data_IF_029361307551
#
_entry.id   IF_029361307551
#
_cell.length_a   1.000
_cell.length_b   1.000
_cell.length_c   1.000
_cell.angle_alpha   90.00
_cell.angle_beta   90.00
_cell.angle_gamma   90.00
#
_symmetry.space_group_name_H-M   'P 1'
#
loop_
_entity.id
_entity.type
_entity.pdbx_description
1 polymer ?
#
# COMPACT_ATOMS: atom_id res chain seq x y z
N UNK A 1 20.11 -11.19 -0.63
CA UNK A 1 20.73 -9.93 -1.45
C UNK A 1 21.58 -9.50 -0.13
N UNK A 2 22.93 -8.70 -0.82
CA UNK A 2 23.93 -8.02 0.13
C UNK A 2 23.09 -7.19 1.22
N UNK A 3 23.32 -7.45 2.61
CA UNK A 3 23.34 -6.10 3.53
C UNK A 3 23.52 -4.89 3.00
N UNK A 4 24.59 -4.62 2.65
CA UNK A 4 24.83 -3.58 1.61
C UNK A 4 23.84 -2.70 0.49
N UNK A 5 22.98 -3.32 0.16
CA UNK A 5 21.94 -2.88 -0.80
C UNK A 5 20.91 -2.49 0.00
N UNK A 6 20.61 -1.64 0.22
CA UNK A 6 19.07 -0.55 0.79
C UNK A 6 18.10 0.00 0.23
N UNK A 7 17.11 -0.21 0.36
CA UNK A 7 15.97 0.70 -0.02
C UNK A 7 15.94 2.42 -0.17
N UNK A 8 15.65 3.13 -0.90
CA UNK A 8 15.01 4.36 -0.92
C UNK A 8 14.40 4.88 -1.45
N UNK A 9 13.22 5.83 -1.01
CA UNK A 9 12.43 6.85 -1.63
C UNK A 9 12.85 8.52 -2.07
N UNK A 10 13.62 8.49 -3.68
CA UNK A 10 14.54 10.00 -3.74
C UNK A 10 13.42 10.67 -3.88
N UNK A 11 14.23 11.93 -3.86
CA UNK A 11 13.14 13.27 -4.41
C UNK A 11 13.37 13.32 -5.32
N UNK A 12 11.80 14.13 -6.03
CA UNK A 12 11.03 14.44 -4.83
C UNK A 12 9.53 13.27 -4.58
N UNK A 13 10.17 12.43 -4.87
CA UNK A 13 8.85 11.12 -4.07
C UNK A 13 8.86 10.29 -5.68
N UNK A 14 7.96 8.85 -5.06
CA UNK A 14 7.75 8.21 -6.09
C UNK A 14 6.26 7.76 -5.98
N UNK A 15 5.20 7.53 -7.03
CA UNK A 15 4.14 7.45 -7.37
C UNK A 15 3.78 5.63 -6.67
N UNK A 16 3.78 5.51 -5.56
CA UNK A 16 3.42 4.53 -4.68
C UNK A 16 1.61 3.91 -5.40
N UNK A 17 1.53 2.42 -5.97
CA UNK A 17 0.43 1.91 -6.16
C UNK A 17 -0.23 1.04 -4.80
N UNK A 18 -1.00 1.77 -3.70
CA UNK A 18 -1.55 0.87 -2.74
C UNK A 18 -2.39 0.06 -3.20
N UNK A 19 -3.07 -0.56 -2.49
CA UNK A 19 -4.11 -1.71 -2.53
C UNK A 19 -5.04 -1.29 -2.09
N UNK A 20 -6.41 -0.95 -2.56
CA UNK A 20 -7.76 -0.63 -2.03
C UNK A 20 -8.38 -1.39 -2.37
N UNK A 21 -8.87 -1.29 -0.56
CA UNK A 21 -10.63 -2.17 -1.08
C UNK A 21 -11.56 -1.47 -1.51
N UNK A 22 -12.34 -1.40 -2.31
CA UNK A 22 -13.26 -1.05 -3.17
C UNK A 22 -14.97 -1.31 -3.09
N UNK A 23 -16.28 -1.16 -2.50
CA UNK A 23 -17.37 -1.40 -2.30
C UNK A 23 -18.25 -1.39 -3.49
N UNK A 24 -18.89 -2.04 -4.52
CA UNK A 24 -19.42 -2.00 -5.42
C UNK A 24 -21.13 -1.03 -5.33
N UNK A 25 -20.90 0.24 -5.72
CA UNK A 25 -22.40 0.99 -5.48
C UNK A 25 -23.46 0.65 -5.36
N UNK A 26 -23.35 -0.93 -6.24
CA UNK A 26 -24.28 -1.72 -5.84
C UNK A 26 -24.50 -3.25 -5.98
N UNK A 27 -23.72 -3.27 -4.92
CA UNK A 27 -23.14 -4.38 -4.05
C UNK A 27 -24.52 -4.61 -3.59
N UNK A 28 -24.40 -6.10 -3.03
CA UNK A 28 -26.04 -6.88 -2.45
C UNK A 28 -25.92 -6.49 -1.44
N UNK A 29 -24.60 -6.74 -0.81
CA UNK A 29 -24.56 -6.86 1.20
C UNK A 29 -23.64 -5.32 1.25
N UNK A 30 -23.74 -4.09 0.97
CA UNK A 30 -22.79 -3.13 1.30
C UNK A 30 -22.74 -2.32 2.23
N UNK A 31 -23.54 -3.04 3.49
CA UNK A 31 -23.15 -2.90 4.64
C UNK A 31 -22.56 -3.77 5.53
N UNK A 32 -22.78 -4.86 5.17
CA UNK A 32 -22.08 -6.13 5.63
C UNK A 32 -20.22 -6.26 4.73
N UNK A 33 -19.99 -5.36 3.13
CA UNK A 33 -19.16 -5.41 3.02
C UNK A 33 -18.50 -4.42 3.83
N UNK A 34 -18.88 -3.68 4.10
CA UNK A 34 -18.30 -1.88 4.99
C UNK A 34 -17.97 -2.59 6.36
N UNK A 35 -18.73 -3.53 6.85
CA UNK A 35 -17.96 -4.19 8.66
C UNK A 35 -16.47 -5.10 8.04
N UNK A 36 -16.89 -5.78 7.05
CA UNK A 36 -15.26 -6.03 6.78
C UNK A 36 -14.77 -5.77 5.72
N UNK A 37 -14.35 -4.08 5.63
CA UNK A 37 -13.47 -3.34 4.88
C UNK A 37 -13.03 -2.84 6.50
N UNK A 38 -13.64 -2.54 7.28
CA UNK A 38 -13.40 -2.25 8.76
C UNK A 38 -12.62 -3.05 9.91
N UNK A 39 -13.25 -4.26 9.32
CA UNK A 39 -12.04 -5.56 10.05
C UNK A 39 -11.07 -5.70 9.57
N UNK A 40 -11.09 -5.49 8.40
CA UNK A 40 -9.71 -5.76 7.49
C UNK A 40 -8.65 -4.97 7.50
N UNK A 41 -9.01 -3.60 7.80
CA UNK A 41 -8.27 -2.12 8.07
C UNK A 41 -8.20 -2.20 9.93
N UNK A 42 -8.89 -2.83 10.60
CA UNK A 42 -7.97 -3.16 11.99
C UNK A 42 -6.48 -3.01 12.06
N UNK A 43 -5.60 -2.52 13.42
CA UNK A 43 -4.70 -2.54 13.58
C UNK A 43 -4.00 -4.44 13.81
N UNK A 44 -4.66 -5.17 14.27
CA UNK A 44 -4.84 -6.56 14.70
C UNK A 44 -4.42 -7.32 13.22
N UNK A 45 -5.76 -6.93 12.39
CA UNK A 45 -5.97 -8.17 10.56
C UNK A 45 -4.00 -7.30 10.25
N UNK A 46 -4.12 -5.85 10.50
CA UNK A 46 -3.36 -5.40 9.72
C UNK A 46 -1.66 -6.05 10.38
N UNK A 47 -1.69 -5.68 11.37
CA UNK A 47 0.08 -6.31 11.76
C UNK A 47 -0.01 -7.70 11.51
N UNK A 48 -0.94 -8.79 11.70
CA UNK A 48 -0.89 -9.78 11.72
C UNK A 48 -0.81 -10.46 9.93
N UNK A 49 -1.64 -10.30 9.39
CA UNK A 49 -2.30 -10.29 8.06
C UNK A 49 -1.21 -9.60 6.92
N UNK A 50 -0.60 -8.65 7.35
CA UNK A 50 0.13 -7.66 6.23
C UNK A 50 1.57 -7.74 6.70
N UNK A 51 2.38 -7.26 7.89
CA UNK A 51 2.86 -7.16 8.30
C UNK A 51 3.83 -8.64 8.68
N UNK A 52 3.26 -9.24 9.69
CA UNK A 52 4.25 -10.39 10.30
C UNK A 52 3.98 -11.73 9.12
N UNK A 53 2.66 -11.86 8.36
CA UNK A 53 2.71 -12.69 7.12
C UNK A 53 4.01 -12.66 5.44
N UNK A 54 3.45 -11.26 5.28
CA UNK A 54 4.02 -10.72 3.90
C UNK A 54 5.10 -9.54 4.20
N UNK A 55 5.42 -9.06 5.04
CA UNK A 55 6.45 -8.04 5.51
C UNK A 55 6.03 -7.21 4.76
N UNK A 56 4.68 -6.30 4.26
CA UNK A 56 4.02 -5.75 3.49
C UNK A 56 4.32 -4.05 4.62
N UNK A 57 3.48 -3.02 4.32
CA UNK A 57 3.33 -1.76 4.74
C UNK A 57 2.08 -1.96 5.15
N UNK A 58 1.52 -1.71 6.27
CA UNK A 58 -0.06 -1.68 6.51
C UNK A 58 -0.60 -0.49 5.45
N UNK A 59 -1.93 -1.06 5.30
CA UNK A 59 -2.89 -0.12 4.42
C UNK A 59 -3.23 0.92 5.47
N UNK A 60 -2.83 0.68 6.33
CA UNK A 60 -3.34 2.19 7.82
C UNK A 60 -2.07 2.83 8.34
N UNK A 61 -1.75 4.14 8.26
CA UNK A 61 -1.15 4.27 9.30
C UNK A 61 -0.22 4.11 10.26
N UNK A 62 0.84 3.48 9.99
CA UNK A 62 2.24 2.44 10.74
C UNK A 62 1.89 3.15 12.36
N UNK A 63 1.26 4.07 12.93
CA UNK A 63 1.20 4.41 13.96
C UNK A 63 0.59 3.69 15.09
N UNK A 64 -0.60 3.35 14.20
CA UNK A 64 -1.70 2.33 14.70
C UNK A 64 -1.51 0.99 14.93
N UNK A 65 -0.47 0.39 13.89
CA UNK A 65 -0.25 -0.76 13.97
C UNK A 65 1.12 -1.28 14.98
N UNK A 66 1.93 0.13 15.26
CA UNK A 66 3.50 -0.22 16.03
C UNK A 66 3.01 -0.92 17.47
N UNK A 67 1.99 -0.31 18.00
CA UNK A 67 1.29 -1.12 19.51
C UNK A 67 0.93 -2.98 19.27
N UNK A 68 1.26 -3.57 18.30
CA UNK A 68 1.06 -4.83 17.60
C UNK A 68 1.78 -5.50 17.35
N UNK A 69 2.70 -4.88 17.16
CA UNK A 69 3.79 -5.28 16.76
C UNK A 69 5.15 -5.73 18.13
N UNK A 70 5.95 -6.48 17.86
CA UNK A 70 7.50 -6.53 18.15
C UNK A 70 8.57 -5.65 17.74
N UNK A 71 9.44 -5.54 18.80
CA UNK A 71 10.64 -4.72 17.95
C UNK A 71 10.97 -5.10 16.86
N UNK A 72 11.13 -6.55 16.63
CA UNK A 72 12.51 -7.14 15.48
C UNK A 72 11.31 -6.70 14.55
N UNK A 73 9.88 -7.36 14.55
CA UNK A 73 8.83 -6.87 13.50
C UNK A 73 9.27 -5.10 12.48
N UNK A 74 9.08 -4.89 13.31
CA UNK A 74 8.94 -3.15 13.36
C UNK A 74 10.33 -2.75 12.28
N UNK A 75 11.21 -2.87 13.20
CA UNK A 75 13.14 -2.82 12.79
C UNK A 75 13.45 -3.25 11.49
N UNK A 76 12.25 -4.66 10.70
CA UNK A 76 12.37 -5.09 9.84
C UNK A 76 11.76 -4.59 8.39
N UNK A 77 10.76 -4.21 9.08
CA UNK A 77 9.52 -3.71 8.20
C UNK A 77 10.00 -2.00 7.57
N UNK A 78 11.08 -1.36 9.12
CA UNK A 78 10.92 0.17 8.46
C UNK A 78 12.60 0.44 8.30
N UNK A 79 13.49 -0.99 8.26
CA UNK A 79 15.07 -1.02 8.16
C UNK A 79 15.70 0.37 7.26
N UNK A 80 15.26 0.41 6.51
CA UNK A 80 15.66 1.56 4.91
C UNK A 80 15.01 2.50 4.71
N UNK A 81 13.53 2.43 4.85
CA UNK A 81 12.30 2.94 4.63
C UNK A 81 11.90 3.66 5.96
N UNK A 82 11.26 4.39 6.27
CA UNK A 82 10.44 4.97 7.53
C UNK A 82 9.57 5.56 7.51
N UNK A 83 8.15 5.40 8.44
CA UNK A 83 7.44 6.18 7.95
C UNK A 83 7.07 7.05 7.49
N UNK A 84 8.27 8.49 8.31
CA UNK A 84 8.75 9.53 7.95
C UNK A 84 8.96 9.78 6.32
N UNK A 85 9.69 8.56 5.59
CA UNK A 85 10.22 8.81 4.62
C UNK A 85 8.71 8.56 3.75
N UNK A 86 7.99 7.86 3.86
CA UNK A 86 6.55 7.00 3.37
C UNK A 86 5.91 8.56 2.93
N UNK A 87 5.40 8.87 4.49
CA UNK A 87 4.59 10.19 4.30
C UNK A 87 5.42 11.05 3.48
N UNK A 88 6.98 11.79 3.50
CA UNK A 88 7.38 12.47 3.05
C UNK A 88 7.21 12.47 1.35
N UNK A 89 7.92 11.01 0.84
CA UNK A 89 7.95 11.21 -0.43
C UNK A 89 7.44 10.02 -1.54
N UNK A 90 6.20 9.59 -0.38
CA UNK A 90 4.99 8.78 -1.09
C UNK A 90 4.13 9.62 -1.97
N UNK A 91 3.84 9.51 -3.27
CA UNK A 91 2.98 9.99 -4.17
C UNK A 91 2.14 9.49 -4.64
N UNK A 92 0.70 9.90 -4.61
CA UNK A 92 -0.50 9.23 -5.42
C UNK A 92 -0.11 8.89 -6.41
N UNK A 93 -0.04 7.49 -7.33
CA UNK A 93 -0.22 7.09 -8.44
C UNK A 93 -1.02 7.28 -8.99
N UNK A 94 -1.37 8.69 -9.95
CA UNK A 94 -2.05 8.92 -10.93
C UNK A 94 -2.84 8.16 -12.39
N UNK A 95 -4.09 7.23 -10.98
CA UNK A 95 -4.48 5.50 -11.62
C UNK A 95 -5.45 6.09 -13.35
N UNK A 96 -6.19 6.74 -12.95
CA UNK A 96 -6.80 7.41 -14.29
C UNK A 96 -6.32 7.79 -15.12
N UNK A 97 -5.76 8.80 -15.14
CA UNK A 97 -4.86 9.66 -16.46
C UNK A 97 -3.95 8.47 -16.78
N UNK A 98 -3.01 7.84 -16.15
CA UNK A 98 -2.21 6.85 -16.50
C UNK A 98 -2.69 5.57 -17.30
N UNK A 99 -3.75 5.38 -16.96
CA UNK A 99 -4.69 3.64 -17.49
C UNK A 99 -5.40 4.44 -18.76
N UNK A 100 -5.92 5.18 -19.03
CA UNK A 100 -6.42 6.03 -19.83
C UNK A 100 -5.26 6.29 -20.97
N UNK A 101 -3.84 6.82 -20.84
CA UNK A 101 -2.88 6.96 -21.41
C UNK A 101 -2.47 5.79 -22.14
N UNK A 102 -2.38 5.03 -21.24
CA UNK A 102 -1.81 3.46 -21.48
C UNK A 102 -2.48 2.92 -22.48
N UNK A 103 -3.84 3.04 -22.23
CA UNK A 103 -4.82 1.90 -22.83
C UNK A 103 -4.78 3.07 -24.65
N UNK A 104 -5.35 3.95 -24.50
CA UNK A 104 -4.90 4.66 -26.20
C UNK A 104 -3.53 4.69 -27.06
N UNK A 105 -2.65 4.66 -26.13
CA UNK A 105 -1.40 4.35 -26.20
C UNK A 105 -0.96 2.92 -27.39
N UNK A 106 -1.40 2.11 -26.18
CA UNK A 106 -1.41 0.21 -26.72
C UNK A 106 -2.18 0.15 -28.00
N UNK A 107 -3.51 0.70 -28.12
CA UNK A 107 -4.41 0.70 -29.24
C UNK A 107 -3.60 1.38 -30.41
N UNK A 108 -2.62 2.26 -29.99
CA UNK A 108 -2.11 3.02 -31.54
C UNK A 108 -1.21 2.20 -32.18
N UNK A 109 -0.24 1.77 -31.01
CA UNK A 109 0.66 0.79 -31.64
C UNK A 109 0.85 -0.40 -31.95
N UNK A 110 -0.29 -1.24 -31.24
CA UNK A 110 -0.32 -2.47 -31.65
C UNK A 110 -1.27 -2.75 -32.13
N UNK A 111 -2.70 -2.62 -31.98
CA UNK A 111 -3.74 -2.91 -32.99
C UNK A 111 -3.95 -2.41 -33.87
N UNK A 112 -2.78 -1.33 -34.53
CA UNK A 112 -3.02 -0.96 -35.80
C UNK A 112 -2.45 -1.51 -37.16
#
# INVERSE_FOLDING_TARGET
>A
MSPKIKLVLPSPGLPGQPMYYVIPAKAAHAQLAKKFVELAESPEVQADGIIKQFNWYPGIDPQYVQPKLDQAAWNKLFSDISPADLSKYGRPFPLAPYFKEITEGYERVVLK
#
